data_IF_432490260722
#
_entry.id   IF_432490260722
#
_cell.length_a   1.000
_cell.length_b   1.000
_cell.length_c   1.000
_cell.angle_alpha   90.00
_cell.angle_beta   90.00
_cell.angle_gamma   90.00
#
_symmetry.space_group_name_H-M   'P 1'
#
loop_
_entity.id
_entity.type
_entity.pdbx_description
1 polymer ?
#
# COMPACT_ATOMS: atom_id res chain seq x y z
N UNK A 1 1.25 -8.02 -11.25
CA UNK A 1 1.09 -6.84 -10.28
C UNK A 1 -0.46 -6.68 -9.79
N UNK A 2 -0.62 -6.87 -8.31
CA UNK A 2 -1.71 -6.80 -7.59
C UNK A 2 -1.93 -6.43 -6.63
N UNK A 3 -0.49 -5.78 -5.65
CA UNK A 3 -0.74 -5.85 -4.37
C UNK A 3 0.92 -4.79 -4.04
N UNK A 4 1.33 -5.08 -3.07
CA UNK A 4 2.43 -4.40 -2.46
C UNK A 4 2.70 -4.76 -0.74
N UNK A 5 3.81 -4.57 -0.35
CA UNK A 5 4.18 -5.31 1.35
C UNK A 5 4.92 -3.98 1.54
N UNK A 6 4.56 -3.30 2.67
CA UNK A 6 4.96 -2.48 3.64
C UNK A 6 5.22 -2.58 4.74
N UNK A 7 6.32 -2.02 4.88
CA UNK A 7 6.98 -2.25 6.36
C UNK A 7 6.64 -1.05 7.41
N UNK A 8 6.10 -1.10 8.74
CA UNK A 8 5.79 0.39 9.08
C UNK A 8 7.16 -0.41 10.77
N UNK A 9 7.18 0.78 11.73
CA UNK A 9 8.10 0.67 12.50
C UNK A 9 6.73 0.49 13.34
N UNK A 10 7.63 0.06 14.55
CA UNK A 10 6.48 -0.50 15.69
C UNK A 10 5.81 0.62 16.75
N UNK A 11 6.20 2.07 16.49
CA UNK A 11 5.57 3.30 17.02
C UNK A 11 4.57 3.81 16.04
N UNK A 12 4.50 3.44 14.95
CA UNK A 12 3.85 3.74 13.69
C UNK A 12 2.59 2.91 13.74
N UNK A 13 2.16 1.58 14.46
CA UNK A 13 1.33 0.74 14.29
C UNK A 13 -0.18 0.88 15.01
N UNK A 14 -0.27 2.22 16.31
CA UNK A 14 -1.20 2.21 17.13
C UNK A 14 -1.71 3.84 16.29
N UNK A 15 -1.02 4.15 14.89
CA UNK A 15 -1.63 5.08 14.20
C UNK A 15 -2.60 4.10 13.06
N UNK A 16 -2.27 3.27 12.94
CA UNK A 16 -2.87 2.11 11.99
C UNK A 16 -4.36 1.11 12.20
N UNK A 17 -5.16 2.16 12.25
CA UNK A 17 -6.31 0.71 12.37
C UNK A 17 -6.34 -0.39 11.07
N UNK A 18 -5.29 -1.35 10.56
CA UNK A 18 -5.48 -1.71 10.06
C UNK A 18 -6.44 -3.33 10.45
N UNK A 19 -6.68 -3.35 11.43
CA UNK A 19 -7.65 -4.62 12.07
C UNK A 19 -8.77 -4.22 11.67
N UNK A 20 -9.38 -5.17 10.69
CA UNK A 20 -11.00 -5.51 10.49
C UNK A 20 -10.55 -6.36 8.92
N UNK A 21 -12.04 -7.10 8.60
CA UNK A 21 -12.49 -7.53 7.58
C UNK A 21 -12.19 -6.36 5.97
N UNK A 22 -12.61 -5.24 6.91
CA UNK A 22 -13.21 -3.68 5.79
C UNK A 22 -11.96 -2.68 5.63
N UNK A 23 -10.82 -3.19 6.95
CA UNK A 23 -9.84 -2.04 6.96
C UNK A 23 -9.46 -1.70 4.97
N UNK A 24 -9.19 -0.69 4.76
CA UNK A 24 -8.96 0.11 3.43
C UNK A 24 -8.06 1.10 3.96
N UNK A 25 -6.84 1.33 3.40
CA UNK A 25 -5.88 2.73 3.35
C UNK A 25 -5.34 2.56 1.77
N UNK A 26 -5.34 4.18 1.62
CA UNK A 26 -4.72 4.76 0.55
C UNK A 26 -3.33 4.69 0.37
N UNK A 27 -2.74 4.05 -0.45
CA UNK A 27 -1.04 3.90 -0.39
C UNK A 27 -0.84 5.22 -2.07
N UNK A 28 0.52 6.24 -1.03
CA UNK A 28 0.74 7.81 -2.57
C UNK A 28 1.95 7.22 -3.09
N UNK A 29 2.30 7.02 -3.74
CA UNK A 29 3.52 7.12 -4.28
C UNK A 29 4.14 8.27 -5.13
N UNK A 30 5.21 8.85 -4.75
CA UNK A 30 6.02 9.85 -5.07
C UNK A 30 6.77 9.63 -6.43
N UNK A 31 6.59 8.81 -7.20
CA UNK A 31 7.35 8.85 -8.40
C UNK A 31 8.48 9.78 -9.14
N UNK A 32 9.86 9.32 -8.98
CA UNK A 32 10.88 10.52 -9.39
C UNK A 32 10.42 10.82 -10.88
N UNK A 33 9.66 10.12 -12.11
CA UNK A 33 9.87 10.13 -13.06
C UNK A 33 8.16 10.61 -13.70
N UNK A 34 7.35 10.78 -12.36
CA UNK A 34 5.68 11.67 -12.59
C UNK A 34 6.22 13.38 -11.46
N UNK A 35 5.33 13.66 -11.95
CA UNK A 35 5.12 15.58 -10.95
C UNK A 35 3.59 14.98 -10.13
N UNK A 36 2.67 14.29 -11.03
CA UNK A 36 1.61 13.34 -10.07
C UNK A 36 1.98 12.32 -9.68
N UNK A 37 1.59 12.47 -7.96
CA UNK A 37 0.98 11.31 -7.51
C UNK A 37 0.11 10.24 -7.76
N UNK A 38 0.72 9.27 -7.75
CA UNK A 38 -0.34 7.45 -7.96
C UNK A 38 -0.70 7.36 -6.80
N UNK A 39 -2.19 7.65 -6.85
CA UNK A 39 -3.21 6.78 -5.38
C UNK A 39 -3.67 5.74 -5.75
N UNK A 40 -3.41 5.27 -5.00
CA UNK A 40 -3.86 3.37 -4.77
C UNK A 40 -4.63 3.06 -3.93
N UNK A 41 -5.96 2.62 -3.45
CA UNK A 41 -6.63 1.71 -2.74
C UNK A 41 -5.97 0.70 -2.51
N UNK A 42 -6.07 0.26 -1.12
CA UNK A 42 -6.17 -1.19 -1.08
C UNK A 42 -6.21 -1.58 0.52
N UNK A 43 -6.50 -2.87 -0.14
CA UNK A 43 -7.44 -3.45 1.52
C UNK A 43 -6.15 -4.87 1.79
N UNK A 44 -5.60 -4.71 3.17
CA UNK A 44 -4.38 -5.79 3.75
C UNK A 44 -4.96 -6.85 3.73
N UNK A 45 -4.91 -8.54 2.93
CA UNK A 45 -4.94 -9.44 3.04
C UNK A 45 -3.92 -10.25 4.25
N UNK A 46 -2.80 -9.51 4.95
CA UNK A 46 -2.28 -10.29 5.57
C UNK A 46 -1.19 -9.35 6.74
N UNK A 47 -1.68 -9.22 8.30
CA UNK A 47 -0.66 -8.32 8.67
C UNK A 47 0.18 -9.79 9.22
N UNK A 48 1.57 -9.05 10.09
CA UNK A 48 2.42 -10.02 10.28
C UNK A 48 3.22 -9.11 11.59
N UNK A 49 3.31 -9.24 12.50
CA UNK A 49 4.57 -8.53 13.64
C UNK A 49 5.73 -9.01 13.41
N UNK A 50 6.74 -8.63 13.56
CA UNK A 50 8.15 -8.26 13.53
C UNK A 50 8.73 -7.97 14.76
N UNK A 51 9.96 -8.22 14.74
CA UNK A 51 10.23 -7.66 16.09
C UNK A 51 10.83 -6.26 16.26
N UNK A 52 10.77 -5.80 15.23
CA UNK A 52 11.04 -4.22 14.81
C UNK A 52 10.28 -3.95 14.28
N UNK A 53 8.63 -4.23 13.59
CA UNK A 53 7.68 -3.14 13.39
C UNK A 53 6.95 -4.66 12.69
N UNK A 54 5.75 -4.37 12.04
CA UNK A 54 4.81 -5.06 11.32
C UNK A 54 4.94 -4.90 9.73
N UNK A 55 5.00 -6.40 9.33
CA UNK A 55 4.82 -5.74 7.78
C UNK A 55 2.84 -6.72 7.65
N UNK A 56 2.70 -5.74 6.05
CA UNK A 56 1.31 -5.41 5.42
C UNK A 56 2.03 -6.26 4.27
N UNK A 57 0.82 -7.37 4.08
CA UNK A 57 0.61 -7.37 2.51
C UNK A 57 -0.76 -7.12 2.61
N UNK A 58 -0.93 -6.04 0.81
CA UNK A 58 -2.19 -5.66 0.59
C UNK A 58 -2.21 -5.46 -0.47
N UNK A 59 -3.70 -5.86 -1.33
CA UNK A 59 -4.35 -5.84 -2.55
C UNK A 59 -4.47 -4.46 -3.19
N UNK A 60 -4.23 -3.89 -4.44
CA UNK A 60 -4.87 -3.16 -4.79
C UNK A 60 -6.20 -3.31 -5.28
N UNK A 61 -7.43 -2.05 -4.72
CA UNK A 61 -8.52 -2.14 -4.62
C UNK A 61 -9.03 -0.84 -5.89
N UNK A 62 -10.28 -1.13 -6.59
CA UNK A 62 -10.40 -0.23 -7.44
C UNK A 62 -9.51 0.67 -7.99
N UNK A 63 -8.63 0.16 -8.37
CA UNK A 63 -6.95 1.28 -8.66
C UNK A 63 -7.98 1.59 -9.99
N UNK A 64 -7.50 2.75 -10.44
CA UNK A 64 -7.87 3.23 -11.93
C UNK A 64 -6.77 2.90 -12.88
N UNK A 65 -7.18 2.64 -14.13
CA UNK A 65 -6.64 2.18 -14.80
C UNK A 65 -5.39 3.07 -15.51
N UNK A 66 -5.34 4.39 -15.05
CA UNK A 66 -4.44 5.11 -15.67
C UNK A 66 -3.44 4.85 -14.28
N UNK A 67 -3.57 4.99 -12.84
CA UNK A 67 -2.84 4.72 -11.73
C UNK A 67 -2.37 3.74 -11.89
N UNK A 68 -3.00 2.44 -12.14
CA UNK A 68 -2.45 1.19 -12.21
C UNK A 68 -1.25 0.86 -13.56
N UNK A 69 -1.65 1.65 -14.52
CA UNK A 69 -0.59 1.71 -15.71
C UNK A 69 0.09 2.18 -15.54
N UNK A 70 0.35 3.74 -15.11
CA UNK A 70 1.55 4.13 -14.77
C UNK A 70 2.43 3.74 -13.74
N UNK A 71 2.12 2.98 -12.76
CA UNK A 71 2.85 2.23 -11.83
C UNK A 71 3.42 1.06 -12.03
N UNK A 72 2.72 0.42 -13.58
CA UNK A 72 3.07 -0.96 -14.02
C UNK A 72 4.70 -0.12 -14.51
N UNK A 73 4.03 0.79 -15.94
CA UNK A 73 5.18 1.76 -16.43
C UNK A 73 6.60 2.42 -15.47
N UNK A 74 5.94 1.97 -14.16
CA UNK A 74 7.12 2.66 -13.36
C UNK A 74 8.51 1.32 -13.06
N UNK A 75 7.90 0.37 -12.80
CA UNK A 75 8.27 -1.02 -12.37
C UNK A 75 8.45 -1.95 -13.46
N UNK A 76 8.23 -1.71 -14.77
CA UNK A 76 8.66 -2.31 -16.12
C UNK A 76 10.20 -1.79 -16.70
#
# INVERSE_FOLDING_TARGET
>A
MGGLKISLAKDLEDQLRIEGQDARFEVVFNLPSSSKPIRLACEPKRVVNHENGVHIGAAFVNADNHNSKALRSYLM
#
